data_IF_430798103556
#
_entry.id   IF_430798103556
#
_cell.length_a   1.000
_cell.length_b   1.000
_cell.length_c   1.000
_cell.angle_alpha   90.00
_cell.angle_beta   90.00
_cell.angle_gamma   90.00
#
_symmetry.space_group_name_H-M   'P 1'
#
loop_
_entity.id
_entity.type
_entity.pdbx_description
1 polymer ?
#
# COMPACT_ATOMS: atom_id res chain seq x y z
N UNK A 1 8.21 10.64 4.76
CA UNK A 1 7.32 9.77 5.18
C UNK A 1 8.13 8.83 5.42
N UNK A 2 8.07 7.44 6.68
CA UNK A 2 9.87 6.69 7.13
C UNK A 2 9.75 5.37 6.34
N UNK A 3 7.81 5.06 5.71
CA UNK A 3 8.00 3.74 5.09
C UNK A 3 7.35 3.84 4.21
N UNK A 4 6.69 4.38 3.82
CA UNK A 4 5.83 4.67 2.89
C UNK A 4 5.79 3.78 1.41
N UNK A 5 7.06 4.29 0.72
CA UNK A 5 7.50 4.01 -0.51
C UNK A 5 7.99 3.03 -0.32
N UNK A 6 8.74 2.07 0.25
CA UNK A 6 9.03 0.83 0.46
C UNK A 6 7.86 -0.08 1.12
N UNK A 7 7.16 0.27 1.24
CA UNK A 7 5.51 -0.67 2.16
C UNK A 7 4.45 -0.79 0.99
N UNK A 8 4.33 0.46 -0.02
CA UNK A 8 3.71 0.70 -1.17
C UNK A 8 4.13 -1.02 -2.15
N UNK A 9 6.02 -0.45 -2.24
CA UNK A 9 6.37 -1.40 -3.02
C UNK A 9 6.69 -2.87 -2.61
N UNK A 10 6.69 -2.97 -1.90
CA UNK A 10 6.60 -4.41 -0.89
C UNK A 10 5.21 -4.98 -1.44
N UNK A 11 4.08 -4.27 -1.28
CA UNK A 11 2.47 -4.51 -1.22
C UNK A 11 2.15 -4.90 -2.26
N UNK A 12 2.65 -4.07 -3.27
CA UNK A 12 2.63 -4.39 -4.77
C UNK A 12 2.74 -5.82 -5.68
N UNK A 13 4.39 -5.95 -4.85
CA UNK A 13 5.02 -7.29 -5.21
C UNK A 13 4.15 -8.31 -4.58
N UNK A 14 3.82 -7.88 -3.42
CA UNK A 14 2.90 -9.49 -3.06
C UNK A 14 1.76 -9.36 -3.40
N UNK A 15 1.02 -8.57 -3.72
CA UNK A 15 0.14 -8.85 -4.67
C UNK A 15 0.29 -9.18 -6.23
N UNK A 16 1.71 -9.51 -6.60
CA UNK A 16 1.94 -9.64 -7.96
C UNK A 16 1.62 -9.09 -9.02
N UNK A 17 1.66 -7.55 -8.58
CA UNK A 17 1.37 -6.57 -9.40
C UNK A 17 2.78 -5.49 -10.17
N UNK A 18 2.47 -5.28 -11.30
CA UNK A 18 3.34 -4.27 -11.83
C UNK A 18 2.67 -3.17 -11.35
N UNK A 19 3.74 -2.41 -11.49
CA UNK A 19 3.46 -0.47 -11.62
C UNK A 19 2.30 0.14 -12.10
N UNK A 20 2.36 -0.66 -13.43
CA UNK A 20 1.19 -0.42 -14.01
C UNK A 20 -0.18 -0.68 -13.75
N UNK A 21 -0.41 -2.00 -13.07
CA UNK A 21 -1.39 -2.56 -12.63
C UNK A 21 -2.14 -2.07 -11.22
N UNK A 22 -0.91 -1.90 -10.65
CA UNK A 22 -1.12 -0.93 -9.13
C UNK A 22 -1.73 0.17 -9.88
N UNK A 23 -1.33 1.41 -10.40
CA UNK A 23 -1.25 2.82 -10.80
C UNK A 23 -2.86 2.68 -11.74
N UNK A 24 -2.98 2.44 -12.37
CA UNK A 24 -4.56 1.78 -12.58
C UNK A 24 -5.33 1.58 -11.94
N UNK A 25 -5.23 1.11 -10.58
CA UNK A 25 -6.56 0.46 -9.60
C UNK A 25 -6.20 2.37 -8.81
N UNK A 26 -4.48 2.51 -8.72
CA UNK A 26 -5.38 3.83 -7.77
C UNK A 26 -5.22 5.29 -8.38
N UNK A 27 -5.90 4.98 -9.98
CA UNK A 27 -6.09 5.88 -10.86
C UNK A 27 -5.01 6.73 -11.13
N UNK A 28 -3.91 6.28 -10.94
CA UNK A 28 -2.92 7.44 -11.14
C UNK A 28 -1.80 6.75 -12.29
N UNK A 29 -0.74 7.73 -12.89
CA UNK A 29 0.08 6.92 -13.98
C UNK A 29 1.11 6.05 -13.59
N UNK A 30 1.75 5.30 -14.07
CA UNK A 30 2.49 3.96 -13.84
C UNK A 30 4.17 5.16 -13.24
N UNK A 31 4.48 6.62 -13.93
CA UNK A 31 5.68 7.00 -13.79
C UNK A 31 4.77 8.04 -12.08
N UNK A 32 3.52 8.09 -11.73
CA UNK A 32 3.66 8.54 -11.02
C UNK A 32 3.61 7.97 -9.85
N UNK A 33 2.94 6.15 -9.72
CA UNK A 33 3.26 5.56 -8.57
C UNK A 33 4.83 5.31 -8.90
N UNK A 34 6.14 5.36 -9.93
CA UNK A 34 7.28 5.26 -9.21
C UNK A 34 7.77 6.32 -8.99
N UNK A 35 7.27 7.26 -8.97
CA UNK A 35 7.73 8.43 -8.09
C UNK A 35 7.72 8.00 -6.17
N UNK A 36 6.59 7.75 -6.05
CA UNK A 36 6.14 7.17 -4.96
C UNK A 36 7.06 6.18 -4.08
N UNK A 37 6.97 5.16 -4.89
CA UNK A 37 8.18 3.98 -4.42
C UNK A 37 9.25 3.97 -5.00
N UNK A 38 10.14 5.45 -5.14
CA UNK A 38 11.57 5.59 -4.43
C UNK A 38 11.57 6.78 -4.15
N UNK A 39 10.46 7.36 -3.47
CA UNK A 39 10.81 8.73 -2.50
C UNK A 39 11.23 10.02 -3.32
N UNK A 40 10.98 10.28 -4.63
CA UNK A 40 11.23 11.30 -5.78
C UNK A 40 9.95 12.61 -5.21
N UNK A 41 8.37 11.90 -4.95
CA UNK A 41 6.76 12.59 -4.47
C UNK A 41 6.70 11.60 -3.08
N UNK A 42 5.52 12.62 -2.45
CA UNK A 42 5.00 12.27 -1.58
C UNK A 42 3.69 12.60 -2.19
N UNK A 43 2.87 11.28 -2.03
CA UNK A 43 1.52 11.28 -2.16
C UNK A 43 0.66 12.51 -1.86
N UNK A 44 -0.82 12.99 -2.14
CA UNK A 44 -1.63 13.68 -1.61
C UNK A 44 -2.44 12.72 -0.30
N UNK A 45 -3.01 13.56 0.05
CA UNK A 45 -3.77 12.36 1.37
C UNK A 45 -4.76 11.93 0.38
N UNK A 46 -5.44 12.27 -0.44
CA UNK A 46 -6.60 11.87 -0.77
C UNK A 46 -6.06 10.41 -1.21
N UNK A 47 -4.93 10.48 -2.12
CA UNK A 47 -4.29 9.10 -2.52
C UNK A 47 -3.94 8.13 -1.63
N UNK A 48 -2.94 8.73 -0.57
CA UNK A 48 -2.96 8.01 0.48
C UNK A 48 -4.01 7.14 0.78
N UNK A 49 -5.20 7.69 1.03
CA UNK A 49 -6.28 6.86 2.02
C UNK A 49 -6.77 6.07 0.63
N UNK A 50 -6.31 6.13 -0.21
CA UNK A 50 -6.55 5.08 -1.87
C UNK A 50 -6.08 4.13 -1.45
N UNK A 51 -4.70 4.41 -1.06
CA UNK A 51 -3.78 3.39 -0.87
C UNK A 51 -4.15 1.93 0.05
N UNK A 52 -4.31 3.29 1.50
CA UNK A 52 -4.89 2.44 2.49
C UNK A 52 -6.11 1.24 2.15
N UNK A 53 -7.33 2.02 1.79
CA UNK A 53 -8.08 1.11 1.39
C UNK A 53 -8.12 0.26 0.58
N UNK A 54 -7.22 0.25 -0.56
CA UNK A 54 -6.63 -0.80 -1.66
C UNK A 54 -5.82 -1.80 -0.95
N UNK A 55 -5.19 -1.92 0.42
CA UNK A 55 -4.46 -2.74 1.03
C UNK A 55 -5.04 -3.20 2.35
N UNK A 56 -6.43 -2.32 2.43
CA UNK A 56 -7.27 -3.07 4.02
C UNK A 56 -6.01 -2.40 5.20
N UNK A 57 -5.38 -1.77 4.80
CA UNK A 57 -4.33 -1.09 5.93
C UNK A 57 -4.16 0.18 6.20
N UNK A 58 -4.15 1.11 7.83
CA UNK A 58 -4.67 1.94 8.04
C UNK A 58 -3.18 2.47 7.95
N UNK A 59 -3.62 3.96 7.51
CA UNK A 59 -2.76 5.15 7.35
C UNK A 59 -1.23 5.12 8.25
N UNK A 60 -1.64 4.92 9.17
CA UNK A 60 -0.58 4.65 10.63
C UNK A 60 0.69 3.50 10.56
N UNK A 61 0.27 2.02 9.82
CA UNK A 61 0.73 1.31 9.53
C UNK A 61 1.10 1.28 8.40
N UNK A 62 0.92 1.79 7.33
CA UNK A 62 1.89 2.46 6.09
C UNK A 62 2.63 3.66 6.25
N UNK A 63 3.04 3.85 7.03
CA UNK A 63 3.62 5.47 7.58
C UNK A 63 4.73 5.07 8.44
N UNK A 64 3.97 3.93 9.54
CA UNK A 64 5.09 3.99 10.70
C UNK A 64 5.68 2.98 10.77
N UNK A 65 5.18 1.74 10.28
CA UNK A 65 5.35 0.12 10.34
C UNK A 65 6.64 -0.03 9.03
N UNK A 66 7.79 -0.73 9.69
CA UNK A 66 8.54 -1.31 8.52
C UNK A 66 7.81 -2.66 8.21
N UNK A 67 7.03 -2.67 7.00
CA UNK A 67 6.40 -4.17 6.57
C UNK A 67 7.59 -5.07 6.42
N UNK A 68 8.63 -4.76 5.67
CA UNK A 68 9.89 -5.48 5.13
C UNK A 68 10.21 -6.46 6.70
N UNK A 69 9.80 -6.06 8.11
CA UNK A 69 10.40 -6.74 8.88
C UNK A 69 9.50 -7.15 10.06
N UNK A 70 8.59 -7.30 9.49
CA UNK A 70 7.48 -8.27 9.84
C UNK A 70 7.60 -10.21 9.40
N UNK A 71 7.35 -11.18 10.47
CA UNK A 71 7.20 -12.28 9.91
C UNK A 71 6.17 -12.27 8.74
N UNK A 72 6.07 -13.50 7.89
CA UNK A 72 4.85 -13.76 6.87
C UNK A 72 3.64 -14.15 7.66
N UNK A 73 3.33 -14.73 8.34
CA UNK A 73 2.73 -14.77 9.61
C UNK A 73 1.77 -13.28 9.90
N UNK A 74 2.68 -12.76 10.33
CA UNK A 74 1.88 -11.28 10.86
C UNK A 74 1.18 -10.63 10.01
N UNK A 75 2.52 -10.27 8.88
CA UNK A 75 2.01 -10.04 7.02
C UNK A 75 0.54 -10.75 6.55
N UNK A 76 0.07 -12.15 6.62
CA UNK A 76 -0.86 -12.71 6.04
C UNK A 76 -2.15 -11.95 7.08
N UNK A 77 -1.92 -11.68 8.17
CA UNK A 77 -2.78 -11.75 9.24
C UNK A 77 -3.51 -10.38 8.78
N UNK A 78 -2.37 -9.04 8.71
CA UNK A 78 -2.65 -8.26 8.01
C UNK A 78 -3.72 -8.03 6.95
N UNK A 79 -3.20 -8.81 6.24
CA UNK A 79 -3.63 -8.96 4.27
C UNK A 79 -5.75 -9.78 4.97
N UNK A 80 -5.02 -10.33 5.66
CA UNK A 80 -7.00 -11.43 6.05
C UNK A 80 -7.64 -10.49 6.97
N UNK A 81 -7.26 -9.88 7.92
CA UNK A 81 -8.01 -9.70 9.30
C UNK A 81 -8.80 -8.06 8.59
N UNK A 82 -8.54 -7.57 7.84
CA UNK A 82 -9.57 -6.37 7.23
C UNK A 82 -10.54 -6.94 6.21
N UNK A 83 -10.27 -7.64 5.27
CA UNK A 83 -11.27 -8.45 3.90
C UNK A 83 -12.54 -8.50 4.78
N UNK A 84 -12.67 -8.78 5.51
CA UNK A 84 -13.82 -9.28 6.96
C UNK A 84 -15.07 -7.86 7.08
N UNK A 85 -14.27 -6.54 6.67
CA UNK A 85 -15.07 -5.19 7.22
C UNK A 85 -15.97 -4.61 6.46
N UNK A 86 -16.01 -5.33 4.62
CA UNK A 86 -16.47 -5.01 3.74
C UNK A 86 -17.94 -5.99 3.39
N UNK A 87 -18.71 -6.16 4.75
CA UNK A 87 -19.67 -7.13 4.06
C UNK A 87 -20.74 -6.51 4.71
N UNK A 88 -20.53 -5.55 5.23
CA UNK A 88 -21.79 -4.59 6.31
C UNK A 88 -21.44 -3.17 5.83
N UNK A 89 -22.01 -2.25 4.76
CA UNK A 89 -22.52 -1.41 4.67
C UNK A 89 -23.54 -0.96 3.47
#
# INVERSE_FOLDING_TARGET
MVYLDSNIKLLRKRAKKSQGDLAEQLGVSRAVLNSYENRIANPPLELLVKISRHFGLSVDVLLKTDLAKLHELQLRQLEASEGSKMVNG
#
